data_IF_469790326425
#
_entry.id   IF_469790326425
#
_cell.length_a   1.000
_cell.length_b   1.000
_cell.length_c   1.000
_cell.angle_alpha   90.00
_cell.angle_beta   90.00
_cell.angle_gamma   90.00
#
_symmetry.space_group_name_H-M   'P 1'
#
loop_
_entity.id
_entity.type
_entity.pdbx_description
1 polymer ?
#
# COMPACT_ATOMS: atom_id res chain seq x y z
N UNK A 1 36.93 -20.85 24.07
CA UNK A 1 36.77 -20.57 22.71
C UNK A 1 35.90 -21.09 22.19
N UNK A 2 34.49 -20.60 22.64
CA UNK A 2 33.26 -21.46 22.24
C UNK A 2 32.15 -20.61 21.66
N UNK A 3 32.04 -19.31 20.93
CA UNK A 3 31.17 -18.39 20.85
C UNK A 3 31.45 -18.26 18.91
N UNK A 4 31.11 -19.43 18.30
CA UNK A 4 30.67 -19.60 16.53
C UNK A 4 30.04 -20.72 16.78
N UNK A 5 28.45 -19.58 15.74
CA UNK A 5 27.74 -20.71 15.73
C UNK A 5 26.05 -20.22 16.61
N UNK A 6 25.73 -18.66 16.38
CA UNK A 6 24.33 -18.44 16.20
C UNK A 6 24.12 -17.79 14.74
N UNK A 7 23.66 -18.89 13.88
CA UNK A 7 23.04 -17.97 12.62
C UNK A 7 22.31 -16.81 13.42
N UNK A 8 22.13 -15.90 12.68
CA UNK A 8 21.36 -14.98 13.03
C UNK A 8 19.50 -15.68 12.80
N UNK A 9 19.06 -15.78 13.54
CA UNK A 9 17.74 -16.10 13.36
C UNK A 9 16.42 -15.02 12.68
N UNK A 10 16.17 -14.78 11.77
CA UNK A 10 15.24 -13.47 10.78
C UNK A 10 14.09 -13.57 12.01
N UNK A 11 14.08 -12.02 12.40
CA UNK A 11 12.94 -11.67 13.29
C UNK A 11 12.24 -10.62 12.62
N UNK A 12 11.30 -10.58 13.13
CA UNK A 12 9.84 -9.30 12.56
C UNK A 12 9.52 -8.72 13.54
N UNK A 13 10.05 -7.53 13.79
CA UNK A 13 9.75 -6.60 14.62
C UNK A 13 8.01 -6.19 14.65
N UNK A 14 7.98 -6.21 13.26
CA UNK A 14 6.33 -5.73 13.17
C UNK A 14 5.53 -7.06 12.80
N UNK A 15 4.49 -7.24 13.86
CA UNK A 15 2.84 -7.95 13.91
C UNK A 15 2.25 -7.71 13.11
N UNK A 16 1.34 -7.88 12.38
CA UNK A 16 -0.25 -7.93 12.14
C UNK A 16 -0.16 -5.83 12.05
N UNK A 17 0.80 -4.90 11.38
CA UNK A 17 1.42 -3.88 11.65
C UNK A 17 1.74 -3.03 12.72
N UNK A 18 1.47 -4.02 13.88
CA UNK A 18 1.97 -3.35 14.98
C UNK A 18 3.22 -3.60 15.39
N UNK A 19 4.20 -2.62 16.17
CA UNK A 19 5.65 -3.42 16.65
C UNK A 19 5.36 -3.64 17.99
N UNK A 20 6.26 -4.54 18.23
CA UNK A 20 5.62 -5.67 19.30
C UNK A 20 7.32 -6.14 20.10
N UNK A 21 8.53 -5.97 19.07
CA UNK A 21 9.87 -5.43 19.38
C UNK A 21 10.31 -4.10 18.99
N UNK A 22 10.15 -3.03 20.19
CA UNK A 22 11.03 -1.76 20.20
C UNK A 22 12.52 -2.27 20.09
N UNK A 23 13.49 -2.47 20.65
CA UNK A 23 14.91 -2.51 20.20
C UNK A 23 15.12 -3.21 18.92
N UNK A 24 15.20 -4.30 18.37
CA UNK A 24 14.83 -4.56 16.79
C UNK A 24 14.44 -3.39 15.79
N UNK A 25 13.23 -2.35 16.64
CA UNK A 25 12.56 -1.60 15.17
C UNK A 25 13.27 -0.47 15.87
N UNK A 26 14.42 -0.21 16.68
CA UNK A 26 15.24 0.98 16.91
C UNK A 26 16.37 0.88 15.57
N UNK A 27 16.78 -0.44 15.97
CA UNK A 27 18.18 -0.98 15.45
C UNK A 27 17.73 -0.97 13.91
N UNK A 28 16.82 -1.29 13.65
CA UNK A 28 15.72 -1.39 12.63
C UNK A 28 15.78 0.13 11.22
N UNK A 29 15.42 1.21 12.13
CA UNK A 29 15.73 2.29 11.62
C UNK A 29 16.93 3.25 11.65
N UNK A 30 17.85 2.67 12.99
CA UNK A 30 19.50 3.05 12.77
C UNK A 30 20.05 2.57 10.95
N UNK A 31 19.25 1.33 10.79
CA UNK A 31 19.79 1.04 9.16
C UNK A 31 19.12 1.81 7.91
N UNK A 32 17.88 2.29 8.36
CA UNK A 32 16.81 3.33 7.05
C UNK A 32 17.77 4.65 7.61
N UNK A 33 18.26 5.09 8.53
CA UNK A 33 18.74 6.48 8.71
C UNK A 33 20.38 6.39 7.85
N UNK A 34 20.98 5.50 8.48
CA UNK A 34 22.19 5.95 8.08
C UNK A 34 22.83 5.11 7.00
N UNK A 35 22.17 4.12 7.18
CA UNK A 35 23.08 2.93 5.54
C UNK A 35 22.25 3.23 4.18
N UNK A 36 20.79 3.80 4.51
CA UNK A 36 19.61 3.31 2.93
C UNK A 36 19.60 5.15 2.68
N UNK A 37 18.93 5.97 3.53
CA UNK A 37 18.97 7.18 3.43
C UNK A 37 20.14 7.96 3.41
N UNK A 38 21.26 7.77 4.07
CA UNK A 38 22.26 8.10 4.22
C UNK A 38 21.92 9.91 5.00
N UNK A 39 21.35 10.06 5.59
CA UNK A 39 20.85 11.51 5.94
C UNK A 39 21.43 11.95 7.57
N UNK A 40 21.47 13.02 7.60
CA UNK A 40 22.25 13.18 9.12
C UNK A 40 20.49 13.31 10.09
N UNK A 41 20.03 12.49 10.97
CA UNK A 41 18.67 12.69 11.49
C UNK A 41 18.38 14.50 11.92
N UNK A 42 19.32 14.89 12.83
CA UNK A 42 18.88 16.71 13.50
C UNK A 42 19.24 17.25 11.92
N UNK A 43 19.14 17.35 10.79
CA UNK A 43 18.88 18.30 9.73
C UNK A 43 17.67 17.96 9.17
N UNK A 44 16.99 16.79 9.38
CA UNK A 44 15.82 16.48 8.68
C UNK A 44 14.40 16.29 9.79
N UNK A 45 13.11 16.50 8.81
CA UNK A 45 11.90 16.00 10.08
C UNK A 45 11.44 15.13 8.92
N UNK A 46 11.43 14.12 9.98
CA UNK A 46 10.71 13.00 9.83
C UNK A 46 8.96 12.67 9.88
N UNK A 47 8.57 11.80 9.02
CA UNK A 47 6.96 11.06 8.96
C UNK A 47 7.14 9.98 8.82
N UNK A 48 6.50 9.46 10.06
CA UNK A 48 6.24 8.37 9.82
C UNK A 48 4.72 7.61 9.80
N UNK A 49 3.94 6.54 9.38
CA UNK A 49 3.11 6.51 9.43
C UNK A 49 2.59 4.73 10.46
N UNK A 50 1.33 4.82 11.05
CA UNK A 50 1.11 4.27 11.42
C UNK A 50 -0.31 3.32 11.64
N UNK A 51 -0.80 2.23 12.09
CA UNK A 51 -2.08 1.57 11.94
C UNK A 51 -3.39 2.43 12.06
N UNK A 52 -4.48 2.04 11.91
CA UNK A 52 -5.68 3.18 12.67
C UNK A 52 -5.84 2.61 13.99
N UNK A 53 -5.38 1.73 14.61
CA UNK A 53 -5.89 1.13 16.00
C UNK A 53 -4.69 1.64 16.79
N UNK A 54 -3.71 1.82 16.60
CA UNK A 54 -2.05 1.82 16.98
C UNK A 54 -2.49 2.94 18.76
N UNK A 55 -2.06 2.24 19.36
CA UNK A 55 -2.15 3.26 21.04
C UNK A 55 -1.26 3.99 20.80
N UNK A 56 -1.94 5.06 22.13
CA UNK A 56 -1.01 6.44 21.95
C UNK A 56 0.32 6.20 22.76
N UNK A 57 0.28 5.17 23.59
CA UNK A 57 1.53 4.82 24.24
C UNK A 57 2.91 4.12 23.21
N UNK A 58 2.47 3.27 22.25
CA UNK A 58 3.13 2.94 20.67
C UNK A 58 3.57 4.28 20.08
N UNK A 59 2.83 5.54 20.14
CA UNK A 59 3.17 6.71 19.88
C UNK A 59 4.16 7.53 20.29
N UNK A 60 4.12 7.59 21.97
CA UNK A 60 5.46 8.14 23.07
C UNK A 60 6.28 7.16 22.65
N UNK A 61 6.14 6.04 22.88
CA UNK A 61 7.44 5.16 22.35
C UNK A 61 8.43 5.71 20.90
N UNK A 62 7.71 5.55 19.91
CA UNK A 62 8.12 5.95 18.66
C UNK A 62 8.99 7.17 18.33
N UNK A 63 8.27 8.51 19.30
CA UNK A 63 8.24 10.10 19.88
C UNK A 63 9.76 9.91 20.17
N UNK A 64 9.83 8.91 21.40
CA UNK A 64 11.18 8.83 22.51
C UNK A 64 12.38 8.12 21.89
N UNK A 65 12.36 7.21 20.96
CA UNK A 65 13.29 6.54 20.14
C UNK A 65 13.83 7.77 19.06
N UNK A 66 12.66 8.18 18.11
CA UNK A 66 12.84 9.58 17.45
C UNK A 66 13.74 11.05 17.92
N UNK A 67 13.01 10.90 18.98
CA UNK A 67 13.84 12.20 19.35
C UNK A 67 14.71 12.32 20.49
N UNK A 68 14.66 11.24 21.01
CA UNK A 68 16.12 10.76 21.70
C UNK A 68 17.40 10.26 21.80
N UNK A 69 17.16 9.31 20.98
CA UNK A 69 18.50 8.36 20.14
C UNK A 69 18.96 8.96 18.61
N UNK A 70 17.61 9.28 18.14
CA UNK A 70 18.07 10.23 16.81
C UNK A 70 18.37 11.83 16.53
N UNK A 71 17.74 12.34 17.99
CA UNK A 71 18.13 13.78 17.65
C UNK A 71 17.04 14.51 16.86
N UNK A 72 15.75 13.53 15.97
CA UNK A 72 15.32 14.35 15.60
C UNK A 72 14.98 16.37 15.21
N UNK A 73 14.74 16.91 14.31
CA UNK A 73 14.07 18.34 14.38
C UNK A 73 12.57 18.25 14.76
N UNK A 74 11.61 17.66 13.94
CA UNK A 74 10.58 17.46 14.08
C UNK A 74 10.04 16.18 13.63
N UNK A 75 8.88 15.66 14.29
CA UNK A 75 8.26 14.55 13.85
C UNK A 75 6.81 14.56 13.49
N UNK A 76 6.15 13.93 12.54
CA UNK A 76 4.58 13.86 12.19
C UNK A 76 4.33 12.36 12.09
N UNK A 77 3.69 11.96 12.94
CA UNK A 77 2.84 10.70 12.77
C UNK A 77 1.59 10.41 12.13
N UNK A 78 1.42 9.90 10.24
CA UNK A 78 0.39 10.27 10.17
C UNK A 78 -0.35 8.64 10.49
N UNK A 79 -1.72 8.51 10.01
CA UNK A 79 -2.56 7.70 9.90
C UNK A 79 -2.44 7.32 8.60
N UNK A 80 -2.44 5.62 8.30
CA UNK A 80 -1.94 5.10 6.87
C UNK A 80 -3.30 5.64 5.92
N UNK A 81 -4.57 5.21 6.35
CA UNK A 81 -5.53 5.53 5.73
C UNK A 81 -6.09 6.75 5.09
N UNK A 82 -5.01 7.97 6.04
CA UNK A 82 -5.60 9.35 5.35
C UNK A 82 -4.27 9.51 4.11
N UNK A 83 -3.16 9.44 4.38
CA UNK A 83 -2.23 9.11 3.51
C UNK A 83 -2.94 8.34 1.79
N UNK A 84 -3.40 7.49 2.13
CA UNK A 84 -4.12 6.05 0.95
C UNK A 84 -4.86 7.32 0.30
N UNK A 85 -6.05 7.82 0.97
CA UNK A 85 -6.72 9.16 0.47
C UNK A 85 -6.13 10.35 -0.17
N UNK A 86 -4.97 10.79 0.28
CA UNK A 86 -4.44 12.13 -0.70
C UNK A 86 -3.54 11.52 -1.84
N UNK A 87 -2.99 10.19 -1.80
CA UNK A 87 -2.53 9.74 -2.87
C UNK A 87 -3.30 9.35 -4.28
N UNK A 88 -4.82 8.95 -3.52
CA UNK A 88 -5.83 9.02 -5.12
C UNK A 88 -5.99 10.30 -5.82
N UNK A 89 -6.06 11.41 -4.92
CA UNK A 89 -6.15 12.82 -5.59
C UNK A 89 -5.36 12.58 -7.07
N UNK A 90 -4.61 12.11 -7.38
CA UNK A 90 -3.98 11.82 -8.86
C UNK A 90 -4.59 10.96 -9.55
N UNK A 91 -5.36 10.13 -9.37
CA UNK A 91 -6.37 10.04 -9.82
C UNK A 91 -7.66 10.32 -10.83
N UNK A 92 -7.26 10.69 -12.20
CA UNK A 92 -8.28 11.36 -13.56
C UNK A 92 -9.85 10.61 -12.51
N UNK A 93 -10.35 10.32 -12.24
CA UNK A 93 -11.78 9.79 -11.45
C UNK A 93 -11.78 10.89 -10.35
N UNK A 94 -10.91 11.55 -9.87
CA UNK A 94 -11.76 12.17 -8.43
C UNK A 94 -11.62 13.77 -9.15
N UNK A 95 -12.57 14.55 -9.45
CA UNK A 95 -12.87 15.68 -9.62
C UNK A 95 -12.51 16.59 -8.43
N UNK A 96 -12.98 15.97 -7.26
CA UNK A 96 -12.72 16.53 -6.30
C UNK A 96 -12.05 16.40 -4.75
N UNK A 97 -10.96 16.98 -4.90
CA UNK A 97 -9.66 16.51 -3.77
C UNK A 97 -10.77 16.44 -2.19
N UNK A 98 -10.98 15.27 -1.88
CA UNK A 98 -11.88 14.96 -0.58
C UNK A 98 -10.69 14.15 0.41
N UNK A 99 -10.81 14.48 1.64
CA UNK A 99 -10.36 13.90 2.70
C UNK A 99 -11.34 12.78 3.44
N UNK A 100 -13.10 12.74 2.30
CA UNK A 100 -14.07 11.65 3.17
C UNK A 100 -13.98 10.34 2.19
N UNK A 101 -13.99 9.57 2.94
CA UNK A 101 -14.01 8.13 1.96
C UNK A 101 -13.90 6.62 2.86
N UNK A 102 -14.01 5.49 1.90
CA UNK A 102 -13.45 4.08 2.78
C UNK A 102 -12.14 4.16 1.77
N UNK A 103 -11.46 3.34 3.25
CA UNK A 103 -10.18 3.33 2.70
C UNK A 103 -10.14 1.48 2.35
N UNK A 104 -9.19 0.42 1.26
CA UNK A 104 -9.61 -0.87 1.58
C UNK A 104 -7.62 -0.62 1.51
N UNK A 105 -7.20 -0.98 2.32
CA UNK A 105 -5.78 -1.25 2.77
C UNK A 105 -5.31 -2.77 3.03
N UNK A 106 -4.71 -3.02 2.16
CA UNK A 106 -4.93 -4.81 1.63
C UNK A 106 -3.02 -4.91 2.13
N UNK A 107 -1.96 -5.03 2.69
CA UNK A 107 -1.33 -5.87 2.62
C UNK A 107 -0.84 -7.34 2.93
N UNK A 108 0.86 -7.49 3.31
CA UNK A 108 1.07 -9.48 3.73
C UNK A 108 0.00 -9.88 4.87
N UNK A 109 0.16 -8.94 5.38
CA UNK A 109 -0.48 -9.59 6.80
C UNK A 109 -1.95 -9.19 7.28
N UNK A 110 -1.87 -8.22 6.98
CA UNK A 110 -3.83 -7.72 7.52
C UNK A 110 -4.58 -7.08 6.07
N UNK A 111 -5.76 -7.21 5.89
CA UNK A 111 -6.45 -6.13 5.40
C UNK A 111 -7.24 -5.57 6.04
N UNK A 112 -7.68 -4.22 6.01
CA UNK A 112 -8.26 -3.30 6.88
C UNK A 112 -9.12 -2.46 5.88
N UNK A 113 -10.91 -2.57 6.37
CA UNK A 113 -11.72 -1.64 6.13
C UNK A 113 -11.77 -0.09 6.63
N UNK A 114 -11.40 0.87 6.01
CA UNK A 114 -11.38 2.49 6.92
C UNK A 114 -11.83 3.24 6.76
N UNK A 115 -13.57 3.50 7.45
CA UNK A 115 -13.94 4.62 6.86
C UNK A 115 -13.04 5.99 7.73
N UNK A 116 -13.04 7.48 6.30
CA UNK A 116 -12.43 8.32 7.09
C UNK A 116 -13.39 9.37 6.65
N UNK A 117 -13.63 10.73 7.24
CA UNK A 117 -14.16 11.75 7.38
C UNK A 117 -14.15 12.78 7.69
N UNK A 118 -13.43 13.72 6.59
CA UNK A 118 -13.34 15.02 7.01
C UNK A 118 -11.28 15.30 7.57
N UNK A 119 -10.93 13.89 6.93
CA UNK A 119 -9.56 13.54 7.24
C UNK A 119 -9.51 12.84 8.80
N UNK A 120 -10.65 12.60 9.68
CA UNK A 120 -10.55 11.85 10.69
C UNK A 120 -11.46 10.13 10.31
N UNK A 121 -10.50 9.53 11.14
CA UNK A 121 -10.70 7.97 10.84
C UNK A 121 -12.08 7.53 12.01
N UNK A 122 -13.15 7.22 11.61
CA UNK A 122 -13.83 6.79 11.93
C UNK A 122 -13.84 5.20 12.93
N UNK A 123 -12.87 5.49 14.18
CA UNK A 123 -12.42 4.37 14.67
C UNK A 123 -13.55 3.32 15.41
N UNK A 124 -14.40 3.57 15.85
CA UNK A 124 -15.47 2.63 15.72
C UNK A 124 -16.62 1.89 14.90
N UNK A 125 -15.70 2.05 13.69
CA UNK A 125 -16.23 1.66 12.47
C UNK A 125 -15.73 0.71 11.35
N UNK A 126 -14.49 0.30 11.99
CA UNK A 126 -13.39 -0.13 11.22
C UNK A 126 -13.36 -1.39 11.69
N UNK A 127 -13.29 -2.32 10.41
CA UNK A 127 -13.07 -3.94 10.52
C UNK A 127 -11.96 -4.00 9.78
N UNK A 128 -11.27 -5.56 10.26
CA UNK A 128 -10.32 -6.29 9.82
C UNK A 128 -10.77 -7.12 9.17
N UNK A 129 -10.28 -7.58 7.94
CA UNK A 129 -10.47 -8.73 7.34
C UNK A 129 -8.91 -9.74 7.89
N UNK A 130 -9.05 -11.44 8.20
CA UNK A 130 -8.57 -11.93 8.50
C UNK A 130 -7.27 -13.02 7.35
N UNK A 131 -7.49 -12.40 6.01
CA UNK A 131 -7.22 -12.40 4.96
C UNK A 131 -6.18 -11.31 3.81
N UNK A 132 -5.24 -11.76 3.90
CA UNK A 132 -3.93 -10.96 3.14
C UNK A 132 -3.20 -11.43 2.04
N UNK A 133 -2.12 -10.96 1.81
CA UNK A 133 -1.13 -11.15 0.69
C UNK A 133 -0.62 -12.64 1.27
N UNK A 134 -0.79 -12.73 2.34
CA UNK A 134 0.70 -14.07 2.94
C UNK A 134 -0.58 -15.22 2.93
N UNK A 135 -1.77 -15.17 3.11
CA UNK A 135 -3.12 -16.13 3.40
C UNK A 135 -3.14 -16.76 1.55
N UNK A 136 -3.49 -15.19 0.61
CA UNK A 136 -3.13 -15.95 -0.41
C UNK A 136 -2.03 -16.61 -0.89
N UNK A 137 -0.90 -16.61 -0.44
CA UNK A 137 0.14 -17.13 -0.77
C UNK A 137 0.26 -18.52 -0.54
N UNK A 138 -0.32 -18.29 0.76
CA UNK A 138 -0.14 -19.94 1.77
C UNK A 138 -1.27 -21.00 1.04
N UNK A 139 -2.54 -20.42 0.18
CA UNK A 139 -3.68 -20.86 -0.51
C UNK A 139 -2.93 -21.88 -1.48
N UNK A 140 -2.02 -20.60 -2.86
CA UNK A 140 -1.59 -21.16 -3.94
C UNK A 140 -0.87 -22.13 -3.36
N UNK A 141 -0.20 -22.07 -2.49
CA UNK A 141 1.02 -22.98 -2.47
C UNK A 141 0.33 -24.03 -1.90
N UNK A 142 -0.55 -24.13 -0.87
CA UNK A 142 -1.20 -25.61 -0.73
C UNK A 142 -1.72 -25.97 -2.61
N UNK A 143 -2.42 -25.04 -3.47
CA UNK A 143 -2.83 -25.84 -4.71
C UNK A 143 -1.46 -26.24 -5.68
N UNK A 144 -0.69 -25.89 -5.79
CA UNK A 144 0.50 -26.15 -5.96
C UNK A 144 0.94 -27.20 -5.69
N UNK A 145 1.18 -27.55 -4.26
CA UNK A 145 1.38 -28.98 -3.64
C UNK A 145 0.47 -29.93 -4.08
N UNK A 146 -0.74 -30.07 -4.18
CA UNK A 146 -1.72 -30.81 -4.97
C UNK A 146 -1.61 -31.62 -6.48
N UNK A 147 -1.18 -30.44 -7.16
CA UNK A 147 -1.26 -30.78 -8.29
C UNK A 147 0.66 -31.07 -9.14
N UNK A 148 2.02 -30.56 -8.87
CA UNK A 148 2.68 -30.18 -8.72
C UNK A 148 3.61 -30.73 -8.63
N UNK A 149 4.51 -31.87 -8.59
CA UNK A 149 5.52 -32.83 -8.07
C UNK A 149 6.98 -32.39 -8.31
N UNK A 150 7.11 -31.11 -9.12
CA UNK A 150 8.45 -30.53 -9.40
C UNK A 150 9.00 -29.31 -8.78
N UNK A 151 8.04 -29.31 -7.74
CA UNK A 151 8.51 -28.25 -6.72
C UNK A 151 9.54 -28.15 -5.82
N UNK A 152 11.05 -27.88 -5.84
CA UNK A 152 11.57 -27.96 -4.54
C UNK A 152 10.91 -27.50 -3.13
N UNK A 153 11.10 -28.51 -1.89
CA UNK A 153 10.34 -27.62 -0.51
C UNK A 153 10.52 -26.51 -0.16
N UNK A 154 12.01 -26.15 0.02
CA UNK A 154 12.27 -25.33 0.32
C UNK A 154 12.32 -24.10 -0.22
N UNK A 155 11.93 -24.09 -1.74
CA UNK A 155 11.35 -22.66 -2.57
C UNK A 155 9.85 -22.95 -2.88
N UNK A 156 9.09 -23.34 -2.12
CA UNK A 156 7.82 -23.69 -2.23
C UNK A 156 7.15 -22.26 -2.19
N UNK A 157 7.44 -21.78 -1.31
CA UNK A 157 6.71 -20.36 -0.88
C UNK A 157 7.13 -18.97 -1.14
N UNK A 158 8.39 -19.20 -2.24
CA UNK A 158 9.31 -18.50 -3.41
C UNK A 158 8.41 -18.87 -4.17
N UNK A 159 7.93 -20.13 -4.95
CA UNK A 159 7.47 -20.25 -5.85
C UNK A 159 5.64 -19.76 -6.05
N UNK A 160 5.10 -19.81 -5.19
CA UNK A 160 3.44 -19.39 -4.76
C UNK A 160 3.52 -18.14 -4.67
N UNK A 161 4.56 -17.08 -4.60
CA UNK A 161 4.56 -15.92 -3.96
C UNK A 161 4.55 -15.37 -5.77
N UNK A 162 5.35 -16.14 -6.33
CA UNK A 162 6.19 -15.30 -7.38
C UNK A 162 4.72 -15.50 -8.80
N UNK A 163 4.29 -16.72 -8.28
CA UNK A 163 2.96 -17.30 -9.32
C UNK A 163 1.47 -16.46 -8.85
N UNK A 164 1.81 -15.64 -7.60
CA UNK A 164 0.60 -14.58 -7.36
C UNK A 164 1.00 -13.25 -7.86
N UNK A 165 2.01 -13.11 -7.92
CA UNK A 165 2.20 -11.81 -7.88
C UNK A 165 2.38 -11.28 -9.84
N UNK A 166 2.70 -12.17 -10.37
CA UNK A 166 3.06 -12.82 -11.88
C UNK A 166 1.60 -12.53 -12.84
N UNK A 167 0.58 -14.03 -12.72
CA UNK A 167 0.00 -14.71 -12.95
C UNK A 167 -1.43 -14.57 -12.83
N UNK A 168 -1.71 -14.14 -11.42
CA UNK A 168 -2.59 -14.20 -10.58
C UNK A 168 -3.64 -12.50 -11.04
N UNK A 169 -5.15 -13.18 -11.36
CA UNK A 169 -5.96 -11.89 -11.61
C UNK A 169 -7.15 -12.48 -10.89
N UNK A 170 -8.47 -11.31 -10.60
CA UNK A 170 -9.32 -11.76 -10.10
C UNK A 170 -10.53 -12.11 -11.59
N UNK A 171 -11.67 -13.17 -11.25
CA UNK A 171 -12.14 -13.29 -12.21
C UNK A 171 -13.50 -12.65 -11.49
N UNK A 172 -14.50 -12.80 -13.10
CA UNK A 172 -16.23 -11.97 -12.40
C UNK A 172 -16.85 -13.49 -12.10
N UNK A 173 -16.65 -14.67 -12.21
CA UNK A 173 -17.91 -15.56 -12.49
C UNK A 173 -16.43 -16.89 -12.08
N UNK A 174 -16.09 -17.82 -11.08
CA UNK A 174 -15.57 -18.91 -10.93
C UNK A 174 -15.92 -19.57 -12.19
N UNK A 175 -17.44 -20.11 -12.71
CA UNK A 175 -17.60 -21.37 -12.62
C UNK A 175 -17.21 -21.31 -14.30
N UNK A 176 -17.64 -19.68 -14.90
CA UNK A 176 -17.45 -19.79 -16.48
C UNK A 176 -15.60 -19.24 -16.49
N UNK A 177 -15.12 -19.07 -15.35
CA UNK A 177 -13.34 -19.27 -15.62
C UNK A 177 -13.11 -20.83 -15.54
N UNK A 178 -13.38 -21.92 -14.85
CA UNK A 178 -13.29 -23.05 -14.88
C UNK A 178 -13.71 -23.98 -16.22
N UNK A 179 -14.72 -23.35 -17.22
CA UNK A 179 -15.11 -23.70 -18.02
C UNK A 179 -14.30 -23.38 -19.66
N UNK A 180 -13.66 -22.37 -19.06
CA UNK A 180 -12.59 -21.46 -20.16
C UNK A 180 -11.15 -22.10 -20.47
N UNK A 181 -10.95 -22.71 -19.04
CA UNK A 181 -9.48 -23.39 -18.60
C UNK A 181 -10.21 -24.83 -19.19
N UNK A 182 -11.26 -25.54 -19.23
CA UNK A 182 -11.71 -26.89 -19.58
C UNK A 182 -11.76 -26.81 -20.76
N UNK A 183 -12.25 -26.10 -21.62
CA UNK A 183 -12.16 -25.55 -23.19
C UNK A 183 -10.47 -25.56 -23.43
N UNK A 184 -9.93 -24.92 -23.30
CA UNK A 184 -8.92 -24.56 -23.82
C UNK A 184 -7.88 -24.66 -23.19
N UNK A 185 -7.13 -25.82 -22.58
CA UNK A 185 -6.50 -25.54 -21.52
C UNK A 185 -4.67 -24.86 -22.29
N UNK A 186 -4.17 -25.01 -23.12
CA UNK A 186 -2.82 -24.83 -23.85
C UNK A 186 -3.34 -23.13 -23.72
N UNK A 187 -4.35 -22.33 -23.85
CA UNK A 187 -4.31 -20.88 -23.67
C UNK A 187 -4.56 -20.59 -22.64
N UNK A 188 -4.35 -21.07 -21.68
CA UNK A 188 -5.09 -20.45 -20.28
C UNK A 188 -4.26 -20.58 -19.39
N UNK A 189 -3.70 -22.15 -19.54
CA UNK A 189 -2.61 -22.75 -18.33
C UNK A 189 -1.15 -21.82 -19.09
N UNK A 190 -0.34 -21.57 -18.10
CA UNK A 190 0.94 -21.10 -18.36
C UNK A 190 2.00 -21.81 -17.92
N UNK A 191 3.08 -21.58 -18.11
CA UNK A 191 4.39 -22.24 -17.54
C UNK A 191 5.28 -20.96 -16.62
N UNK A 192 5.75 -21.51 -15.44
CA UNK A 192 6.47 -20.69 -14.27
C UNK A 192 7.89 -21.88 -14.74
N UNK A 193 8.81 -21.56 -14.77
CA UNK A 193 10.71 -22.06 -14.50
C UNK A 193 10.84 -21.23 -13.76
N UNK A 194 11.26 -22.23 -12.49
CA UNK A 194 12.10 -21.47 -11.63
C UNK A 194 13.52 -22.66 -11.81
N UNK A 195 14.59 -21.72 -10.93
CA UNK A 195 16.07 -22.56 -11.04
C UNK A 195 15.84 -22.61 -9.32
N UNK A 196 16.25 -24.28 -9.45
CA UNK A 196 16.81 -25.06 -8.15
C UNK A 196 17.61 -24.49 -7.09
N UNK A 197 17.96 -24.00 -5.96
CA UNK A 197 19.14 -23.16 -5.39
C UNK A 197 20.14 -24.19 -5.09
N UNK A 198 19.84 -25.44 -5.10
CA UNK A 198 20.54 -26.42 -4.73
C UNK A 198 21.57 -26.95 -5.77
N UNK A 199 20.60 -27.86 -6.86
CA UNK A 199 21.20 -28.35 -7.94
C UNK A 199 21.32 -27.48 -9.07
N UNK A 200 21.21 -26.18 -8.94
CA UNK A 200 21.23 -25.12 -10.12
C UNK A 200 20.33 -26.05 -11.28
N UNK A 201 19.70 -26.64 -11.10
CA UNK A 201 18.82 -27.13 -12.37
C UNK A 201 17.35 -26.36 -12.72
N UNK A 202 16.90 -26.55 -13.47
CA UNK A 202 15.57 -25.41 -13.96
C UNK A 202 14.72 -26.37 -13.89
N UNK A 203 13.68 -26.55 -13.49
CA UNK A 203 12.35 -26.94 -12.64
C UNK A 203 11.06 -25.86 -13.55
N UNK A 204 10.27 -26.80 -14.21
CA UNK A 204 9.19 -26.08 -14.40
C UNK A 204 8.03 -26.66 -14.13
N UNK A 205 7.02 -25.81 -14.18
CA UNK A 205 5.57 -26.38 -13.53
C UNK A 205 4.45 -25.62 -14.64
N UNK A 206 3.04 -26.29 -14.60
CA UNK A 206 1.99 -25.84 -15.19
C UNK A 206 1.56 -24.67 -14.01
N UNK A 207 0.89 -23.72 -14.32
CA UNK A 207 0.37 -22.32 -13.61
C UNK A 207 -1.51 -22.45 -14.21
N UNK A 208 -2.45 -22.77 -13.13
CA UNK A 208 -3.76 -23.32 -13.76
C UNK A 208 -4.69 -22.57 -12.94
N UNK A 209 -5.14 -23.20 -12.21
CA UNK A 209 -6.71 -22.42 -11.59
C UNK A 209 -6.33 -21.67 -10.29
N UNK A 210 -4.96 -21.63 -9.91
CA UNK A 210 -4.51 -20.40 -8.55
C UNK A 210 -4.46 -19.12 -9.13
N UNK A 211 -4.20 -19.48 -10.68
CA UNK A 211 -4.28 -17.80 -11.09
C UNK A 211 -5.39 -17.10 -10.59
N UNK A 212 -7.00 -17.79 -10.65
CA UNK A 212 -8.03 -16.98 -10.11
C UNK A 212 -8.59 -17.39 -8.77
N UNK A 213 -8.25 -18.53 -8.45
CA UNK A 213 -8.87 -18.82 -7.37
C UNK A 213 -7.76 -18.04 -6.12
N UNK A 214 -6.51 -18.24 -6.39
CA UNK A 214 -5.68 -17.17 -5.11
C UNK A 214 -6.42 -16.04 -4.73
N UNK A 215 -6.57 -15.50 -5.19
CA UNK A 215 -7.28 -14.31 -5.36
C UNK A 215 -8.90 -13.90 -4.94
N UNK A 216 -9.91 -15.19 -5.30
CA UNK A 216 -10.71 -15.10 -5.22
C UNK A 216 -11.45 -15.29 -3.34
N UNK A 217 -10.04 -15.65 -2.71
CA UNK A 217 -10.27 -15.76 -1.73
C UNK A 217 -10.51 -14.41 -0.20
N UNK A 218 -10.54 -13.15 -1.38
CA UNK A 218 -10.99 -12.06 -0.77
C UNK A 218 -13.07 -11.84 -1.31
N UNK A 219 -13.39 -12.59 -1.91
CA UNK A 219 -14.77 -12.81 -2.24
C UNK A 219 -15.40 -13.97 -1.90
N UNK A 220 -14.46 -14.97 -1.51
CA UNK A 220 -15.15 -16.07 -0.93
C UNK A 220 -13.87 -16.65 0.01
N UNK A 221 -13.94 -16.23 1.35
CA UNK A 221 -12.78 -16.33 2.29
C UNK A 221 -12.98 -17.83 3.09
N UNK A 222 -14.23 -18.89 2.91
CA UNK A 222 -14.29 -20.00 2.76
C UNK A 222 -12.87 -20.93 2.26
N UNK A 223 -12.68 -20.24 1.13
CA UNK A 223 -11.26 -21.00 1.06
C UNK A 223 -10.49 -21.61 1.21
N UNK A 224 -9.78 -20.67 1.90
CA UNK A 224 -8.55 -20.50 2.93
C UNK A 224 -8.59 -20.56 4.44
N UNK A 225 -10.39 -19.37 5.13
CA UNK A 225 -10.00 -19.61 6.38
C UNK A 225 -11.25 -20.37 6.96
N UNK A 226 -11.48 -21.04 7.88
CA UNK A 226 -12.72 -21.74 8.12
C UNK A 226 -13.81 -20.89 9.29
N UNK A 227 -12.81 -20.14 9.84
CA UNK A 227 -13.65 -19.35 11.12
C UNK A 227 -13.98 -18.12 10.24
N UNK A 228 -13.75 -17.61 8.92
CA UNK A 228 -14.24 -16.46 8.66
C UNK A 228 -14.85 -16.70 6.69
N UNK A 229 -15.51 -16.18 6.99
CA UNK A 229 -17.08 -16.23 5.26
C UNK A 229 -17.44 -15.39 4.96
N UNK A 230 -17.37 -13.63 5.57
CA UNK A 230 -17.93 -12.63 4.60
C UNK A 230 -17.12 -11.88 3.30
N UNK A 231 -17.71 -11.94 2.52
CA UNK A 231 -16.91 -11.12 1.77
C UNK A 231 -16.33 -9.60 1.77
N UNK A 232 -14.89 -9.44 1.27
CA UNK A 232 -14.73 -7.82 1.49
C UNK A 232 -16.37 -6.94 0.82
N UNK A 233 -16.50 -7.47 0.20
CA UNK A 233 -17.54 -6.80 -0.45
C UNK A 233 -19.05 -6.18 0.55
N UNK A 234 -18.63 -7.55 1.23
CA UNK A 234 -19.83 -7.25 2.70
C UNK A 234 -19.43 -6.68 3.86
N UNK A 235 -18.31 -6.88 4.14
CA UNK A 235 -17.03 -5.82 5.01
C UNK A 235 -17.29 -4.57 4.70
N UNK A 236 -17.36 -4.39 3.20
CA UNK A 236 -17.04 -2.75 3.09
C UNK A 236 -18.45 -1.90 3.01
N UNK A 237 -19.40 -2.53 2.90
CA UNK A 237 -21.36 -2.51 2.86
C UNK A 237 -21.16 -2.02 4.46
N UNK A 238 -20.69 -3.20 4.88
CA UNK A 238 -20.97 -3.32 6.70
C UNK A 238 -20.52 -1.72 7.45
N UNK A 239 -19.18 -1.87 7.28
CA UNK A 239 -19.11 -0.68 7.58
C UNK A 239 -19.04 0.80 7.44
N UNK A 240 -19.47 0.76 6.60
CA UNK A 240 -20.57 2.38 5.39
C UNK A 240 -21.96 2.20 6.13
N UNK A 241 -22.72 0.89 6.58
CA UNK A 241 -23.51 0.73 7.09
C UNK A 241 -23.70 1.79 9.00
N UNK A 242 -22.62 1.00 9.10
CA UNK A 242 -22.05 1.70 10.91
C UNK A 242 -22.38 2.51 10.89
N UNK A 243 -21.38 3.64 9.62
CA UNK A 243 -21.31 4.64 9.64
C UNK A 243 -22.21 6.06 10.13
N UNK A 244 -22.04 7.13 10.44
CA UNK A 244 -23.34 8.10 10.60
C UNK A 244 -23.71 8.01 9.08
N UNK A 245 -25.14 8.70 9.38
CA UNK A 245 -26.26 8.85 8.13
C UNK A 245 -25.55 9.14 6.98
N UNK A 246 -25.46 10.52 7.51
CA UNK A 246 -24.71 11.74 6.63
C UNK A 246 -23.46 11.75 5.94
N UNK A 247 -23.21 10.60 6.40
CA UNK A 247 -21.74 10.57 5.58
C UNK A 247 -21.20 9.23 4.66
N UNK A 248 -22.19 8.24 4.66
CA UNK A 248 -22.47 7.21 4.31
C UNK A 248 -22.69 7.30 2.12
N UNK A 249 -22.83 8.01 1.93
CA UNK A 249 -23.22 8.79 0.13
C UNK A 249 -21.58 8.52 0.05
N UNK A 250 -21.04 10.00 0.90
CA UNK A 250 -19.73 10.04 0.33
C UNK A 250 -18.67 8.90 0.73
N UNK A 251 -19.08 8.18 1.48
CA UNK A 251 -17.91 6.86 1.45
C UNK A 251 -18.10 5.88 0.20
N UNK A 252 -19.49 5.70 -0.03
CA UNK A 252 -19.93 4.73 -1.19
C UNK A 252 -19.02 5.31 -2.62
N UNK A 253 -18.96 6.76 -2.44
CA UNK A 253 -18.77 7.41 -3.68
C UNK A 253 -17.12 7.50 -3.89
N UNK A 254 -16.71 7.13 -3.00
CA UNK A 254 -14.99 7.48 -2.77
C UNK A 254 -14.37 6.28 -1.80
N UNK A 255 -14.60 4.69 -2.24
CA UNK A 255 -13.62 3.56 -1.97
C UNK A 255 -12.40 3.76 -2.75
N UNK A 256 -11.59 4.31 -1.83
CA UNK A 256 -9.86 4.05 -2.20
C UNK A 256 -9.44 3.18 -1.60
N UNK A 257 -8.51 1.99 -2.96
CA UNK A 257 -7.61 1.14 -2.72
C UNK A 257 -6.54 1.57 -2.02
N UNK A 258 -5.52 0.69 -1.31
CA UNK A 258 -4.32 0.93 -0.71
C UNK A 258 -3.62 -0.58 -0.82
N UNK A 259 -2.59 -0.80 -0.60
CA UNK A 259 -1.56 -1.59 -0.70
C UNK A 259 -1.43 -2.83 -1.50
N UNK A 260 -0.44 -3.59 -1.42
CA UNK A 260 0.43 -4.49 -2.51
C UNK A 260 -0.85 -5.88 -3.16
N UNK A 261 -1.59 -5.95 -1.95
CA UNK A 261 -2.84 -6.89 -2.36
C UNK A 261 -4.00 -6.53 -2.79
N UNK A 262 -3.53 -5.14 -2.81
CA UNK A 262 -5.16 -5.03 -4.04
C UNK A 262 -5.11 -4.53 -5.41
N UNK A 263 -3.47 -5.01 -5.46
CA UNK A 263 -3.32 -4.63 -6.98
C UNK A 263 -3.52 -5.90 -8.23
N UNK A 264 -4.38 -6.94 -7.44
CA UNK A 264 -5.12 -7.85 -8.32
C UNK A 264 -5.58 -6.95 -9.96
N UNK A 265 -5.54 -7.74 -10.83
CA UNK A 265 -5.84 -7.08 -12.10
C UNK A 265 -7.50 -7.33 -12.01
N UNK A 266 -8.67 -6.62 -12.06
CA UNK A 266 -9.83 -5.95 -12.13
C UNK A 266 -10.26 -6.72 -10.46
N UNK A 267 -9.31 -6.26 -9.42
CA UNK A 267 -10.06 -6.41 -8.16
C UNK A 267 -11.08 -5.13 -8.10
N UNK A 268 -10.97 -3.89 -8.66
CA UNK A 268 -11.37 -2.65 -8.19
C UNK A 268 -12.88 -2.65 -8.74
N UNK A 269 -13.02 -3.72 -10.29
CA UNK A 269 -13.84 -4.02 -10.79
C UNK A 269 -15.43 -4.76 -10.30
N UNK A 270 -14.68 -6.28 -9.98
CA UNK A 270 -15.57 -6.75 -8.84
C UNK A 270 -15.85 -6.28 -7.75
N UNK A 271 -15.26 -5.65 -7.34
CA UNK A 271 -15.86 -4.85 -5.66
C UNK A 271 -16.69 -3.84 -6.07
N UNK A 272 -16.43 -2.82 -7.07
CA UNK A 272 -17.06 -2.30 -7.27
C UNK A 272 -18.84 -2.68 -7.51
N UNK A 273 -18.75 -3.76 -8.39
CA UNK A 273 -19.31 -4.45 -9.05
C UNK A 273 -20.81 -5.37 -7.91
N UNK A 274 -19.95 -5.87 -7.32
CA UNK A 274 -20.44 -7.04 -5.69
C UNK A 274 -20.89 -6.03 -4.64
N UNK A 275 -20.36 -4.93 -4.70
CA UNK A 275 -20.80 -3.61 -3.70
C UNK A 275 -22.22 -2.91 -3.95
N UNK A 276 -22.11 -2.93 -5.23
CA UNK A 276 -22.87 -1.94 -5.77
C UNK A 276 -24.28 -3.07 -5.91
N UNK A 277 -24.22 -4.91 -6.28
CA UNK A 277 -25.33 -5.19 -6.13
C UNK A 277 -26.25 -5.57 -4.81
N UNK A 278 -25.50 -5.39 -3.39
CA UNK A 278 -25.46 -5.30 -2.26
C UNK A 278 -26.23 -4.03 -1.88
N UNK A 279 -25.84 -2.94 -2.28
CA UNK A 279 -26.34 -1.82 -1.98
C UNK A 279 -28.05 -1.48 -3.07
N UNK A 280 -27.85 -1.86 -4.46
CA UNK A 280 -29.29 -1.81 -5.00
C UNK A 280 -29.86 -3.03 -4.33
N UNK A 281 -29.83 -4.02 -3.76
CA UNK A 281 -30.06 -5.37 -3.72
C UNK A 281 -31.67 -4.62 -2.41
N UNK A 282 -30.15 -4.18 -1.06
CA UNK A 282 -30.70 -3.33 0.16
C UNK A 282 -32.04 -2.33 0.01
N UNK A 283 -31.63 -1.17 -1.57
CA UNK A 283 -32.78 -0.55 -1.82
C UNK A 283 -34.33 -0.89 -2.25
N UNK A 284 -33.90 -1.72 -2.96
CA UNK A 284 -35.21 -2.48 -3.83
C UNK A 284 -35.79 -3.12 -2.52
N UNK A 285 -35.69 -3.42 -1.64
CA UNK A 285 -36.69 -4.35 -0.69
C UNK A 285 -37.03 -3.07 -0.04
N UNK A 286 -36.05 -2.35 0.36
CA UNK A 286 -37.13 -1.08 0.89
C UNK A 286 -37.69 -0.31 0.19
N UNK A 287 -38.04 -0.50 -0.86
CA UNK A 287 -38.71 0.11 -1.91
C UNK A 287 -40.38 -0.73 -2.12
N UNK A 288 -39.91 -2.04 -2.09
CA UNK A 288 -40.99 -3.16 -1.87
C UNK A 288 -41.46 -3.04 -0.83
N UNK A 289 -41.27 -3.32 0.41
CA UNK A 289 -41.33 -2.97 1.69
C UNK A 289 -42.57 -1.80 2.17
N UNK A 290 -42.02 -0.73 1.82
CA UNK A 290 -42.72 0.47 1.30
C UNK A 290 -44.15 0.63 0.40
N UNK A 291 -44.34 -0.47 -0.26
CA UNK A 291 -45.36 -0.46 -0.95
C UNK A 291 -45.08 1.07 -2.26
N UNK A 292 -43.78 0.94 -2.25
CA UNK A 292 -43.48 2.45 -3.40
C UNK A 292 -44.28 3.52 -2.92
N UNK A 293 -43.90 3.86 -1.53
CA UNK A 293 -44.25 4.72 -0.98
C UNK A 293 -43.12 6.01 -0.38
N UNK A 294 -41.93 4.99 -0.58
CA UNK A 294 -40.78 5.58 -0.17
C UNK A 294 -39.30 5.14 -1.63
N UNK A 295 -38.90 5.97 -2.33
CA UNK A 295 -38.43 5.83 -3.56
C UNK A 295 -36.99 6.26 -2.93
N UNK A 296 -36.06 5.30 -2.76
CA UNK A 296 -34.88 5.77 -1.85
C UNK A 296 -34.02 5.92 -3.39
N UNK A 297 -33.30 7.44 -3.55
CA UNK A 297 -32.15 8.13 -4.01
C UNK A 297 -31.28 7.16 -4.06
N UNK A 298 -30.96 6.63 -5.63
CA UNK A 298 -29.70 5.45 -5.84
C UNK A 298 -28.19 6.02 -5.24
N UNK A 299 -28.17 5.28 -4.60
CA UNK A 299 -26.89 5.45 -4.04
C UNK A 299 -25.55 4.95 -5.55
N UNK A 300 -24.52 6.44 -5.15
CA UNK A 300 -23.32 5.78 -6.42
C UNK A 300 -21.98 5.16 -5.31
N UNK A 301 -21.69 3.74 -6.26
CA UNK A 301 -20.84 3.39 -5.91
C UNK A 301 -19.70 3.09 -6.70
N UNK A 302 -18.59 3.61 -6.39
CA UNK A 302 -17.26 3.72 -7.24
C UNK A 302 -16.22 3.85 -6.50
N UNK A 303 -14.84 2.67 -6.98
CA UNK A 303 -14.38 2.15 -6.36
C UNK A 303 -13.19 2.82 -7.26
N UNK A 304 -12.04 3.44 -6.62
CA UNK A 304 -10.64 4.24 -7.11
C UNK A 304 -9.24 3.45 -7.09
N UNK A 305 -9.08 2.61 -8.28
CA UNK A 305 -8.13 2.70 -8.26
C UNK A 305 -6.80 3.29 -9.24
N UNK A 306 -5.65 3.74 -8.89
CA UNK A 306 -4.66 4.16 -9.06
C UNK A 306 -3.01 3.51 -9.40
N UNK A 307 -2.18 4.25 -10.11
CA UNK A 307 -1.24 3.61 -9.94
C UNK A 307 -0.27 3.47 -9.00
N UNK A 308 -0.25 4.73 -8.21
CA UNK A 308 0.21 4.68 -6.84
C UNK A 308 -0.32 3.64 -5.81
N UNK A 309 -1.10 2.70 -6.40
CA UNK A 309 -1.63 1.71 -5.10
C UNK A 309 -1.05 1.48 -4.31
N UNK A 310 0.06 0.44 -4.64
CA UNK A 310 0.84 -0.31 -4.33
C UNK A 310 1.90 0.48 -3.46
N UNK A 311 1.94 1.71 -3.31
CA UNK A 311 2.49 2.67 -2.01
C UNK A 311 1.73 3.67 -1.78
N UNK A 312 0.69 3.40 -1.92
CA UNK A 312 -0.41 4.92 -1.98
C UNK A 312 -0.34 5.65 -0.73
N UNK A 313 -0.23 4.65 0.59
CA UNK A 313 0.64 5.71 2.06
C UNK A 313 1.74 6.10 1.82
N UNK A 314 2.73 6.07 1.20
CA UNK A 314 3.97 6.32 1.27
C UNK A 314 3.78 7.06 0.24
N UNK A 315 3.61 7.23 -0.78
CA UNK A 315 3.13 8.66 -2.24
C UNK A 315 2.68 9.71 -1.54
N UNK A 316 1.25 9.01 -0.90
CA UNK A 316 0.33 10.57 0.37
C UNK A 316 1.08 11.02 0.91
N UNK A 317 2.27 10.43 1.70
CA UNK A 317 3.04 10.92 2.68
C UNK A 317 3.59 11.77 2.00
N UNK A 318 4.67 11.33 1.22
CA UNK A 318 5.82 11.83 0.22
C UNK A 318 4.95 13.46 -0.48
N UNK A 319 3.87 13.55 -0.73
CA UNK A 319 2.96 14.21 -1.19
C UNK A 319 2.83 15.69 -0.19
N UNK A 320 1.90 15.18 0.95
CA UNK A 320 1.63 15.93 2.36
C UNK A 320 3.12 16.69 2.50
N UNK A 321 3.99 16.05 2.90
CA UNK A 321 5.43 16.24 3.54
C UNK A 321 5.94 17.45 2.90
N UNK A 322 5.78 17.25 1.27
CA UNK A 322 6.42 18.54 0.19
C UNK A 322 5.52 19.62 0.20
N UNK A 323 4.36 19.68 1.15
CA UNK A 323 3.55 21.16 1.10
C UNK A 323 3.62 21.77 2.52
N UNK A 324 4.24 23.33 2.19
CA UNK A 324 4.63 24.34 3.52
C UNK A 324 3.51 23.94 4.48
N UNK A 325 2.63 23.53 4.54
CA UNK A 325 1.43 23.20 5.43
C UNK A 325 1.61 22.56 6.58
N UNK A 326 2.41 21.31 6.20
CA UNK A 326 2.85 20.15 7.34
C UNK A 326 3.20 20.74 8.88
N UNK A 327 2.53 20.31 9.73
CA UNK A 327 2.29 21.09 11.54
C UNK A 327 3.29 19.64 12.18
N UNK A 328 4.13 19.91 11.82
CA UNK A 328 5.12 19.14 12.46
C UNK A 328 5.51 19.22 14.24
N UNK A 329 5.74 18.40 15.04
CA UNK A 329 6.18 18.68 16.08
C UNK A 329 7.12 18.68 16.27
N UNK A 330 7.52 19.62 16.99
CA UNK A 330 8.84 20.16 17.25
C UNK A 330 9.23 20.85 18.81
N UNK A 331 10.40 20.03 19.42
CA UNK A 331 11.07 20.57 20.60
C UNK A 331 11.35 21.87 21.03
N UNK A 332 11.55 22.49 19.67
CA UNK A 332 11.68 24.01 20.10
C UNK A 332 10.80 25.07 18.74
N UNK A 333 10.84 26.45 18.73
CA UNK A 333 10.17 26.93 17.74
C UNK A 333 10.87 26.79 16.84
N UNK A 334 10.06 26.99 15.58
CA UNK A 334 10.97 26.51 14.07
C UNK A 334 11.39 27.81 13.23
N UNK A 335 12.74 27.75 13.05
CA UNK A 335 13.59 29.02 12.59
C UNK A 335 13.29 28.47 11.09
N UNK A 336 13.30 29.89 10.50
CA UNK A 336 13.06 29.85 8.65
C UNK A 336 14.36 29.21 8.54
N UNK A 337 14.27 28.29 7.48
CA UNK A 337 15.31 27.23 6.66
C UNK A 337 15.78 26.44 6.80
N UNK A 338 15.47 24.89 6.55
CA UNK A 338 15.17 23.46 6.86
C UNK A 338 14.70 22.75 5.47
N UNK A 339 16.03 21.98 4.94
CA UNK A 339 15.21 21.23 3.83
C UNK A 339 14.88 20.41 4.18
N UNK A 340 13.30 19.52 3.64
CA UNK A 340 12.97 18.36 3.90
C UNK A 340 14.15 16.98 3.61
N UNK A 341 14.81 15.94 4.37
CA UNK A 341 14.84 14.66 3.45
C UNK A 341 14.69 13.76 4.22
N UNK A 342 14.08 13.28 3.72
CA UNK A 342 12.91 12.26 4.26
C UNK A 342 12.99 10.64 4.33
N UNK A 343 12.96 10.08 5.76
CA UNK A 343 13.03 8.73 5.63
C UNK A 343 11.06 8.54 6.05
N UNK A 344 10.73 7.67 5.09
CA UNK A 344 9.43 6.76 5.15
C UNK A 344 9.62 5.64 5.01
N UNK A 345 9.38 5.18 6.37
CA UNK A 345 9.64 3.01 6.47
C UNK A 345 8.38 2.69 5.68
N UNK A 346 8.63 2.69 4.40
CA UNK A 346 7.73 1.49 3.88
C UNK A 346 8.86 1.01 2.30
N UNK A 347 9.77 1.05 2.27
CA UNK A 347 10.83 0.53 1.16
C UNK A 347 11.73 -0.79 1.69
N UNK A 348 11.33 -1.39 2.69
CA UNK A 348 11.75 -2.56 3.39
C UNK A 348 11.81 -3.75 3.37
N UNK A 349 10.02 -3.70 3.37
CA UNK A 349 9.05 -4.73 3.16
C UNK A 349 9.74 -5.79 1.67
N UNK A 350 9.87 -4.38 1.14
CA UNK A 350 9.93 -5.13 -0.40
C UNK A 350 11.51 -5.76 -0.23
N UNK A 351 12.66 -4.64 0.10
CA UNK A 351 13.96 -5.34 0.07
C UNK A 351 14.12 -6.61 1.06
N UNK A 352 13.48 -6.64 2.24
CA UNK A 352 13.53 -7.93 2.82
C UNK A 352 12.51 -9.13 2.69
N UNK A 353 12.08 -8.64 0.80
CA UNK A 353 11.44 -9.51 0.00
C UNK A 353 12.59 -9.97 -1.04
N UNK A 354 13.33 -9.13 -1.51
CA UNK A 354 14.52 -9.32 -2.63
C UNK A 354 15.38 -9.89 -1.56
N UNK A 355 16.20 -9.82 -0.86
CA UNK A 355 16.96 -10.27 0.13
C UNK A 355 16.43 -11.85 0.04
N UNK A 356 16.04 -12.46 -0.08
CA UNK A 356 14.63 -14.05 -0.03
C UNK A 356 15.09 -14.51 -1.78
N UNK A 357 15.59 -13.50 -2.70
CA UNK A 357 15.44 -13.94 -4.14
C UNK A 357 16.21 -13.94 -4.83
N UNK A 358 17.37 -13.61 -4.66
CA UNK A 358 18.67 -13.74 -5.13
C UNK A 358 20.19 -14.21 -4.47
N UNK A 359 19.83 -15.23 -4.51
CA UNK A 359 21.36 -15.79 -4.18
C UNK A 359 22.38 -16.00 -5.58
N UNK A 360 22.83 -15.26 -6.06
CA UNK A 360 23.38 -14.99 -7.61
C UNK A 360 23.18 -15.11 -8.83
N UNK A 361 23.06 -13.72 -9.29
CA UNK A 361 23.31 -13.61 -10.82
C UNK A 361 24.33 -14.48 -11.91
N UNK A 362 24.02 -14.76 -12.89
CA UNK A 362 25.33 -14.81 -13.45
C UNK A 362 25.46 -14.23 -15.33
N UNK A 363 26.72 -13.58 -15.36
CA UNK A 363 27.28 -12.90 -15.67
C UNK A 363 26.48 -13.08 -17.74
N UNK A 364 25.64 -11.74 -18.03
CA UNK A 364 25.30 -11.73 -19.32
C UNK A 364 27.20 -10.70 -20.32
N UNK A 365 26.93 -10.92 -21.68
CA UNK A 365 28.01 -10.54 -21.96
C UNK A 365 28.88 -9.21 -22.32
N UNK A 366 28.03 -8.23 -21.49
CA UNK A 366 28.41 -7.30 -21.65
C UNK A 366 28.63 -6.10 -20.34
N UNK A 367 28.96 -7.04 -19.23
CA UNK A 367 29.28 -7.12 -17.56
C UNK A 367 28.78 -5.92 -17.29
N UNK A 368 27.13 -5.99 -17.20
CA UNK A 368 26.10 -5.25 -16.69
C UNK A 368 25.11 -6.33 -15.86
N UNK A 369 24.81 -6.18 -14.53
CA UNK A 369 23.61 -7.76 -14.08
C UNK A 369 22.45 -6.48 -14.74
N UNK A 370 21.30 -7.15 -14.87
CA UNK A 370 19.81 -6.24 -14.91
C UNK A 370 19.29 -5.67 -13.92
N UNK A 371 19.90 -6.60 -12.33
CA UNK A 371 19.38 -5.86 -10.78
C UNK A 371 20.26 -4.49 -10.83
N UNK A 372 21.66 -3.84 -11.52
CA UNK A 372 22.02 -3.01 -11.62
C UNK A 372 21.54 -1.55 -12.36
N UNK A 373 20.63 -2.28 -13.45
CA UNK A 373 19.79 -1.01 -14.10
C UNK A 373 18.03 -0.81 -12.89
N UNK A 374 17.70 -1.79 -12.33
CA UNK A 374 16.44 -1.38 -11.75
C UNK A 374 16.69 -0.85 -10.10
N UNK A 375 17.93 -1.01 -9.64
CA UNK A 375 18.55 -0.19 -8.46
C UNK A 375 19.13 0.89 -8.91
N UNK A 376 19.33 1.83 -9.99
CA UNK A 376 19.66 2.82 -10.39
C UNK A 376 18.54 3.53 -10.45
N UNK A 377 17.27 2.49 -11.12
CA UNK A 377 16.05 2.94 -11.49
C UNK A 377 15.59 3.76 -10.22
N UNK A 378 15.39 2.96 -9.41
CA UNK A 378 15.04 2.97 -8.19
C UNK A 378 15.59 4.25 -7.10
N UNK A 379 16.87 4.11 -6.98
CA UNK A 379 17.76 4.96 -6.51
C UNK A 379 17.88 6.18 -7.46
N UNK A 380 17.52 6.53 -8.95
CA UNK A 380 17.01 7.78 -9.43
C UNK A 380 16.21 8.08 -9.23
N UNK A 381 14.81 7.20 -8.58
CA UNK A 381 13.54 7.96 -8.25
C UNK A 381 13.76 8.53 -6.95
N UNK A 382 14.44 8.02 -5.81
CA UNK A 382 15.03 8.88 -5.03
C UNK A 382 15.54 9.90 -4.84
N UNK A 383 16.24 9.97 -5.71
CA UNK A 383 16.99 11.01 -6.46
C UNK A 383 16.35 12.03 -7.18
N UNK A 384 15.58 11.54 -8.39
CA UNK A 384 14.21 12.46 -8.44
C UNK A 384 13.79 13.17 -7.68
N UNK A 385 12.92 12.63 -6.52
CA UNK A 385 12.57 13.13 -5.38
C UNK A 385 13.04 14.23 -5.23
N UNK A 386 14.64 14.27 -4.40
CA UNK A 386 14.99 14.84 -4.07
C UNK A 386 16.09 16.03 -4.70
N UNK A 387 16.26 15.43 -5.75
CA UNK A 387 17.00 16.73 -7.32
C UNK A 387 16.28 17.36 -7.91
N UNK A 388 14.80 16.91 -8.12
CA UNK A 388 13.52 17.65 -9.37
C UNK A 388 12.85 18.64 -8.75
N UNK A 389 13.02 19.37 -7.53
CA UNK A 389 12.44 20.40 -6.54
C UNK A 389 13.49 21.43 -6.41
N UNK A 390 14.44 21.05 -6.84
CA UNK A 390 15.66 22.43 -6.43
C UNK A 390 16.61 22.04 -7.90
N UNK A 391 15.93 22.80 -9.03
CA UNK A 391 16.26 24.26 -9.30
C UNK A 391 15.57 24.90 -9.96
N UNK A 392 14.16 25.33 -9.96
CA UNK A 392 12.93 25.82 -10.07
C UNK A 392 12.75 27.36 -9.77
N UNK A 393 13.80 27.63 -8.16
CA UNK A 393 12.83 28.26 -7.14
C UNK A 393 13.97 28.84 -6.58
N UNK A 394 15.54 28.64 -6.96
CA UNK A 394 16.85 28.92 -6.12
C UNK A 394 17.21 30.16 -7.37
N UNK A 395 16.80 30.41 -8.26
CA UNK A 395 17.07 31.55 -9.22
C UNK A 395 16.30 32.80 -8.97
N UNK A 396 14.99 32.72 -8.07
CA UNK A 396 14.03 33.89 -8.09
C UNK A 396 14.19 34.91 -6.97
N UNK A 397 15.06 34.30 -5.73
CA UNK A 397 15.25 34.79 -4.22
C UNK A 397 16.80 35.36 -4.24
N UNK A 398 18.09 35.13 -5.28
CA UNK A 398 19.37 35.72 -4.58
C UNK A 398 19.75 36.92 -5.43
N UNK A 399 18.59 37.92 -5.59
CA UNK A 399 19.00 39.69 -5.86
C UNK A 399 18.23 40.36 -5.03
N UNK A 400 18.74 40.30 -3.41
CA UNK A 400 18.73 41.41 -2.41
C UNK A 400 19.45 42.50 -2.79
N UNK A 401 18.63 43.11 -3.72
CA UNK A 401 19.18 44.80 -3.99
C UNK A 401 18.12 45.54 -3.38
N UNK A 402 18.07 46.50 -2.24
CA UNK A 402 17.25 47.15 -1.63
C UNK A 402 16.86 48.29 -2.56
N UNK A 403 16.66 48.48 -3.83
CA UNK A 403 16.45 49.51 -4.10
C UNK A 403 15.22 49.54 -5.69
N UNK A 404 13.74 49.15 -5.32
CA UNK A 404 13.03 50.03 -6.35
C UNK A 404 11.71 49.55 -5.59
N UNK A 405 11.07 50.44 -4.97
CA UNK A 405 9.82 51.22 -4.30
C UNK A 405 9.51 52.33 -5.61
N UNK A 406 9.56 51.42 -7.20
CA UNK A 406 8.54 52.09 -7.84
C UNK A 406 8.28 52.19 -9.20
N UNK A 407 7.52 50.65 -9.43
CA UNK A 407 7.25 50.57 -10.92
C UNK A 407 5.83 49.72 -10.67
N UNK A 408 4.58 50.67 -9.34
CA UNK A 408 3.50 50.94 -10.58
C UNK A 408 2.34 49.59 -10.56
N UNK A 409 1.16 49.31 -10.04
CA UNK A 409 0.31 50.10 -9.78
C UNK A 409 -0.39 50.38 -11.58
N UNK A 410 0.04 49.95 -12.34
CA UNK A 410 -0.49 49.95 -13.88
C UNK A 410 -0.43 48.13 -14.45
N UNK A 411 -1.20 47.87 -14.13
CA UNK A 411 -2.20 46.53 -15.46
C UNK A 411 -3.12 46.26 -14.76
N UNK A 412 -4.12 46.87 -13.35
CA UNK A 412 -5.61 46.74 -13.28
C UNK A 412 -6.67 47.51 -14.16
N UNK A 413 -6.08 48.08 -15.39
CA UNK A 413 -6.86 48.59 -16.76
C UNK A 413 -6.32 48.38 -17.73
N UNK A 414 -6.80 47.82 -19.12
CA UNK A 414 -6.93 47.20 -20.04
C UNK A 414 -6.00 45.94 -20.19
N UNK A 415 -7.08 45.13 -20.05
CA UNK A 415 -7.98 44.30 -21.23
C UNK A 415 -9.21 43.92 -20.61
N UNK A 416 -10.92 44.47 -20.83
CA UNK A 416 -11.63 44.61 -22.25
C UNK A 416 -11.30 43.49 -23.05
#
# INVERSE_FOLDING_TARGET
MMLWFLSPSLQWPIRHGMVEDWDLMERFMEHIIFKYLRAEPEDHYFLMTEPPLNTPENREYLAEIMFESFNIPGLYIAVQAVLALAASWTSRQVGNRTLTGTVIDSGDGVTHVIPVAEGYVIGSCIKHIPVAGRDITYFIQQLLREREMGIPPEQSLETAKAIKEKYCYICPDIVKEFAKYDVDPHKWIKQYTGINAINRSTFTIDVGYERFLGPEVFFHPEFANPDFVDSISNVVDDVIQNCPIDVRRPLYKNVVLSGGSTMFRDFGRRLQRDLKRVVDARLKISEELSGGRLKPKPVEVQVISHHMQRYAVWFGGSMLASTSSSTCVTPRKPTRNTVLAFAVTIQFLELCHKIHGTASPAPGPDGKTSADKEERDLVHIANLSVVRVLPCLVCALESGSSKQWTVWSSMTRLLN
#
